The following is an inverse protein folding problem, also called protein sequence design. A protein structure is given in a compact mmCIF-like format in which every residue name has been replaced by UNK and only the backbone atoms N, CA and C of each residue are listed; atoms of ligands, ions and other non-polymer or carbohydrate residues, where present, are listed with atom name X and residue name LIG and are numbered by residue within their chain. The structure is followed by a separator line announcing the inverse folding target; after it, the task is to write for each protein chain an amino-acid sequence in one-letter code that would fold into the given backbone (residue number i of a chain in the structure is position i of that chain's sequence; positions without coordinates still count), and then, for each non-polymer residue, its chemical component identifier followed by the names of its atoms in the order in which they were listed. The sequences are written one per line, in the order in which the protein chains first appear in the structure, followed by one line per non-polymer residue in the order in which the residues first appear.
data_IF_517532531237
#
_entry.id   IF_517532531237
#
_cell.length_a   1.000
_cell.length_b   1.000
_cell.length_c   1.000
_cell.angle_alpha   90.00
_cell.angle_beta   90.00
_cell.angle_gamma   90.00
#
_symmetry.space_group_name_H-M   'P 1'
#
loop_
_entity.id
_entity.type
_entity.pdbx_description
1 polymer ?
#
# COMPACT_ATOMS: atom_id res chain seq x y z
N UNK A 1 -16.74 45.16 58.37
CA UNK A 1 -16.05 45.36 57.33
C UNK A 1 -14.80 44.75 57.30
N UNK A 2 -14.28 43.58 56.79
CA UNK A 2 -14.81 42.82 55.59
C UNK A 2 -13.75 41.08 55.68
N UNK A 3 -14.69 40.27 55.52
CA UNK A 3 -13.78 38.81 54.92
C UNK A 3 -13.00 39.00 53.79
N UNK A 4 -11.90 38.82 53.78
CA UNK A 4 -10.93 39.08 52.65
C UNK A 4 -10.71 37.04 52.68
N UNK A 5 -11.36 36.39 52.40
CA UNK A 5 -11.19 35.09 51.73
C UNK A 5 -10.53 35.64 50.23
N UNK A 6 -9.18 35.35 50.28
CA UNK A 6 -8.29 35.19 49.37
C UNK A 6 -7.72 33.72 48.70
N UNK A 7 -8.50 33.33 48.09
CA UNK A 7 -8.48 32.30 47.36
C UNK A 7 -7.42 31.26 46.94
N UNK A 8 -7.77 30.17 47.31
CA UNK A 8 -6.99 29.28 47.60
C UNK A 8 -7.01 28.37 46.02
N UNK A 9 -7.55 28.85 44.84
CA UNK A 9 -7.80 28.37 43.81
C UNK A 9 -6.84 27.83 42.99
N UNK A 10 -5.30 28.96 42.45
CA UNK A 10 -4.76 29.14 41.82
C UNK A 10 -3.54 28.06 41.86
N UNK A 11 -3.30 27.14 43.15
CA UNK A 11 -2.70 25.91 42.85
C UNK A 11 -2.88 24.47 42.49
N UNK A 12 -4.53 24.62 42.33
CA UNK A 12 -5.56 23.44 41.75
C UNK A 12 -5.13 22.85 40.09
N UNK A 13 -4.97 24.79 39.60
CA UNK A 13 -5.49 23.77 38.36
C UNK A 13 -4.26 23.75 37.32
N UNK A 14 -2.58 24.07 37.44
CA UNK A 14 -1.57 24.23 37.40
C UNK A 14 -1.14 22.45 37.49
N UNK A 15 -1.51 21.50 38.34
CA UNK A 15 -1.54 20.05 38.61
C UNK A 15 -2.39 19.19 37.69
N UNK A 16 -3.77 19.61 37.26
CA UNK A 16 -4.46 18.76 36.32
C UNK A 16 -4.15 19.07 34.72
N UNK A 17 -3.81 19.84 34.00
CA UNK A 17 -3.47 20.27 32.63
C UNK A 17 -1.70 18.85 32.84
N UNK A 18 -0.96 18.99 33.54
CA UNK A 18 -0.12 18.39 33.29
C UNK A 18 -0.29 16.51 33.61
N UNK A 19 -1.34 15.99 34.02
CA UNK A 19 -1.43 15.51 33.87
C UNK A 19 -2.69 13.85 33.13
N UNK A 20 -3.04 15.31 32.15
CA UNK A 20 -3.75 15.19 31.30
C UNK A 20 -2.95 14.31 30.02
N UNK A 21 -1.89 15.03 29.83
CA UNK A 21 -1.37 14.89 28.59
C UNK A 21 -0.27 13.80 28.92
N UNK A 22 0.07 13.98 30.28
CA UNK A 22 0.85 12.01 30.40
C UNK A 22 -0.12 10.86 29.91
N UNK A 23 -1.01 10.89 30.10
CA UNK A 23 -1.75 9.67 29.73
C UNK A 23 -2.08 9.35 28.69
N UNK A 24 -2.33 10.02 27.63
CA UNK A 24 -2.74 10.24 26.25
C UNK A 24 -1.33 9.40 26.18
N UNK A 25 0.32 9.97 25.89
CA UNK A 25 1.09 9.62 25.73
C UNK A 25 1.19 8.14 26.07
N UNK A 26 1.05 7.72 26.81
CA UNK A 26 1.31 6.13 27.21
C UNK A 26 0.11 5.73 26.93
N UNK A 27 -0.95 5.61 26.46
CA UNK A 27 -1.75 5.11 25.38
C UNK A 27 -1.49 5.11 23.95
N UNK A 28 -0.87 6.05 23.40
CA UNK A 28 -0.59 5.68 22.25
C UNK A 28 0.69 5.12 22.15
N UNK A 29 1.48 5.17 23.23
CA UNK A 29 2.83 3.84 23.12
C UNK A 29 2.34 2.35 23.24
N UNK A 30 1.07 2.57 24.35
CA UNK A 30 0.32 1.16 24.28
C UNK A 30 -0.18 0.49 22.60
N UNK A 31 -0.85 1.65 22.22
CA UNK A 31 -1.10 1.21 20.65
C UNK A 31 -0.14 0.98 19.70
N UNK A 32 1.08 1.84 19.88
CA UNK A 32 2.14 1.36 18.81
C UNK A 32 2.75 0.26 18.73
N UNK A 33 3.05 -0.46 20.57
CA UNK A 33 3.27 -1.67 20.42
C UNK A 33 2.40 -2.90 20.49
N UNK A 34 1.43 -2.65 20.39
CA UNK A 34 0.36 -3.77 19.76
C UNK A 34 -0.03 -3.72 18.37
N UNK A 35 0.12 -2.21 17.75
CA UNK A 35 0.25 -2.56 16.55
C UNK A 35 1.64 -3.32 16.15
N UNK A 36 2.98 -3.24 16.51
CA UNK A 36 4.25 -3.65 16.27
C UNK A 36 3.88 -5.05 16.27
N UNK A 37 3.73 -5.53 17.65
CA UNK A 37 2.95 -6.77 17.66
C UNK A 37 2.43 -7.89 16.83
N UNK A 38 1.19 -6.97 16.48
CA UNK A 38 0.14 -7.76 15.70
C UNK A 38 0.95 -7.30 13.58
N UNK A 39 2.11 -7.26 13.64
CA UNK A 39 2.56 -6.76 12.60
C UNK A 39 3.79 -8.14 12.93
N UNK A 40 4.73 -7.76 13.41
CA UNK A 40 5.49 -9.49 13.80
C UNK A 40 4.59 -10.34 13.43
N UNK A 41 3.75 -10.32 14.51
CA UNK A 41 3.10 -12.10 14.14
C UNK A 41 2.91 -12.04 12.86
N UNK A 42 2.14 -11.40 11.85
CA UNK A 42 1.69 -11.42 10.26
C UNK A 42 3.24 -12.17 9.70
N UNK A 43 4.09 -11.11 9.87
CA UNK A 43 5.35 -11.38 8.97
C UNK A 43 5.78 -12.37 9.42
N UNK A 44 6.23 -12.70 10.42
CA UNK A 44 6.49 -14.35 11.16
C UNK A 44 5.96 -15.09 10.15
N UNK A 45 4.34 -15.67 10.17
CA UNK A 45 4.49 -16.26 9.36
C UNK A 45 4.51 -16.50 7.82
N UNK A 46 4.62 -15.40 7.45
CA UNK A 46 4.88 -15.36 5.80
C UNK A 46 6.38 -15.74 5.90
N UNK A 47 7.61 -15.14 6.73
CA UNK A 47 8.91 -15.80 6.10
C UNK A 47 8.87 -17.09 6.89
N UNK A 48 8.12 -17.36 8.10
CA UNK A 48 8.29 -18.85 8.02
C UNK A 48 7.94 -20.30 6.84
N UNK A 49 7.12 -19.75 6.39
CA UNK A 49 6.20 -20.30 5.22
C UNK A 49 6.93 -20.21 3.92
N UNK A 50 7.44 -19.15 4.26
CA UNK A 50 7.76 -18.49 2.41
C UNK A 50 9.53 -17.76 2.51
N UNK A 51 10.02 -18.50 1.53
CA UNK A 51 11.48 -17.63 0.95
C UNK A 51 11.27 -16.44 0.63
N UNK A 52 11.85 -15.16 0.58
CA UNK A 52 11.34 -14.35 -0.76
C UNK A 52 12.02 -14.40 -1.97
N UNK A 53 13.15 -15.41 -1.60
CA UNK A 53 13.59 -15.91 -3.35
C UNK A 53 12.62 -17.03 -4.13
N UNK A 54 11.97 -17.93 -3.20
CA UNK A 54 10.68 -18.72 -3.33
C UNK A 54 9.74 -17.85 -4.09
N UNK A 55 9.24 -16.61 -3.38
CA UNK A 55 8.23 -15.58 -3.78
C UNK A 55 8.10 -15.31 -5.39
N UNK A 56 9.05 -15.14 -6.10
CA UNK A 56 9.01 -14.69 -7.33
C UNK A 56 8.69 -16.18 -8.37
N UNK A 57 9.08 -16.82 -7.92
CA UNK A 57 8.43 -18.30 -8.55
C UNK A 57 7.13 -18.93 -8.38
N UNK A 58 6.38 -18.06 -7.24
CA UNK A 58 5.00 -18.36 -6.83
C UNK A 58 4.08 -17.22 -7.37
N UNK A 59 4.57 -16.14 -7.20
CA UNK A 59 3.51 -14.89 -7.84
C UNK A 59 3.80 -14.50 -9.13
N UNK A 60 2.61 -14.06 -9.59
CA UNK A 60 2.64 -13.36 -10.90
C UNK A 60 3.73 -12.27 -10.68
N UNK A 61 4.07 -11.12 -12.14
CA UNK A 61 5.14 -10.20 -11.63
C UNK A 61 4.97 -9.06 -11.32
N UNK A 62 3.14 -9.17 -11.46
CA UNK A 62 2.38 -8.02 -11.19
C UNK A 62 2.50 -7.74 -9.81
N UNK A 63 2.38 -8.96 -9.16
CA UNK A 63 1.67 -9.72 -7.51
C UNK A 63 3.12 -9.54 -7.18
N UNK A 64 4.16 -9.89 -7.67
CA UNK A 64 5.60 -9.78 -6.89
C UNK A 64 6.25 -8.66 -6.88
N UNK A 65 5.80 -7.27 -7.81
CA UNK A 65 5.60 -6.29 -7.48
C UNK A 65 5.34 -5.34 -6.78
N UNK A 66 3.98 -5.79 -6.72
CA UNK A 66 2.81 -4.67 -5.79
C UNK A 66 3.63 -5.88 -4.04
N UNK A 67 4.03 -6.81 -3.67
CA UNK A 67 4.36 -7.53 -2.51
C UNK A 67 5.41 -6.67 -2.36
N UNK A 68 6.83 -6.71 -3.30
CA UNK A 68 7.74 -6.04 -2.85
C UNK A 68 8.14 -4.46 -2.79
N UNK A 69 7.21 -3.72 -3.37
CA UNK A 69 7.00 -2.26 -3.21
C UNK A 69 5.92 -1.90 -1.72
N UNK A 70 4.72 -3.35 -1.22
CA UNK A 70 4.51 -2.90 0.12
C UNK A 70 5.67 -3.19 0.48
N UNK A 71 6.31 -3.99 0.87
CA UNK A 71 7.64 -4.06 1.99
C UNK A 71 9.19 -3.42 2.00
N UNK A 72 9.03 -2.51 0.73
CA UNK A 72 9.59 -1.65 0.68
C UNK A 72 8.90 -0.40 1.38
N UNK A 73 7.47 -0.07 1.29
CA UNK A 73 6.87 0.97 2.14
C UNK A 73 6.83 0.77 3.48
N UNK A 74 6.53 -0.68 3.61
CA UNK A 74 6.78 -0.42 5.52
C UNK A 74 7.68 -0.78 6.61
N UNK A 75 9.15 -0.71 5.64
CA UNK A 75 10.74 -1.02 6.65
C UNK A 75 10.80 0.94 5.92
N UNK A 76 10.21 1.65 5.39
CA UNK A 76 10.81 3.11 4.71
C UNK A 76 9.90 4.04 6.08
N UNK A 77 8.54 3.51 6.25
CA UNK A 77 7.20 3.80 7.38
C UNK A 77 7.55 3.47 8.65
N UNK A 78 8.46 2.33 9.10
CA UNK A 78 8.74 1.82 10.41
C UNK A 78 9.96 2.88 10.61
N UNK A 79 11.05 2.69 9.81
CA UNK A 79 12.22 3.88 9.94
C UNK A 79 11.41 5.56 10.37
N UNK A 80 10.67 6.29 9.34
CA UNK A 80 9.98 6.92 9.78
C UNK A 80 9.16 7.26 11.08
N UNK A 81 8.87 6.15 11.70
CA UNK A 81 7.96 5.98 12.90
C UNK A 81 9.15 5.95 13.87
N UNK A 82 10.37 5.15 13.89
CA UNK A 82 11.13 5.47 14.51
C UNK A 82 12.27 6.43 14.84
N UNK A 83 12.27 6.86 13.46
CA UNK A 83 13.24 8.80 13.80
C UNK A 83 12.23 9.85 14.12
N UNK A 84 10.82 9.60 14.47
CA UNK A 84 9.61 10.37 15.07
C UNK A 84 10.01 9.97 16.68
N UNK A 85 9.94 9.00 17.40
CA UNK A 85 10.16 8.81 18.18
C UNK A 85 11.57 8.74 19.18
N UNK A 86 12.54 9.12 18.28
CA UNK A 86 13.94 8.92 18.73
C UNK A 86 14.36 10.68 19.04
N UNK A 87 13.39 11.75 18.63
CA UNK A 87 13.47 12.89 18.26
C UNK A 87 13.96 13.52 17.61
N UNK A 88 14.73 12.57 16.28
CA UNK A 88 15.64 12.93 15.64
C UNK A 88 14.94 14.16 14.51
N UNK A 89 15.84 14.80 13.72
CA UNK A 89 15.20 15.82 12.67
C UNK A 89 14.64 15.71 11.73
N UNK A 90 13.38 15.06 11.51
CA UNK A 90 12.81 15.15 10.80
C UNK A 90 12.66 15.63 9.47
N UNK A 91 12.80 16.67 9.64
CA UNK A 91 12.68 18.50 9.03
C UNK A 91 13.55 18.27 7.47
N UNK A 92 14.81 17.40 7.45
CA UNK A 92 15.93 17.54 6.57
C UNK A 92 16.19 16.02 6.37
N UNK A 93 15.44 14.78 6.87
CA UNK A 93 16.06 13.46 6.50
C UNK A 93 15.16 13.21 5.37
N UNK A 94 16.28 12.62 4.39
CA UNK A 94 15.68 11.86 3.30
C UNK A 94 14.62 10.97 3.47
N UNK A 95 14.46 10.39 4.07
CA UNK A 95 13.46 9.30 4.27
C UNK A 95 12.12 9.96 3.62
N UNK A 96 11.99 11.25 3.73
CA UNK A 96 10.30 11.61 3.55
C UNK A 96 10.17 11.51 1.85
N UNK A 97 11.49 11.73 1.27
CA UNK A 97 11.59 11.37 0.14
C UNK A 97 11.31 10.49 -0.29
N UNK A 98 12.19 8.95 0.49
CA UNK A 98 12.13 7.77 0.06
C UNK A 98 10.73 7.25 0.56
N UNK A 99 10.17 7.91 1.31
CA UNK A 99 8.03 7.41 1.13
C UNK A 99 7.92 7.84 0.40
N UNK A 100 7.67 9.09 -0.44
CA UNK A 100 7.29 9.73 -1.27
C UNK A 100 7.43 8.91 -2.90
N UNK A 101 9.11 8.18 -2.85
CA UNK A 101 9.40 7.64 -4.21
C UNK A 101 8.54 6.07 -4.25
N UNK A 102 8.64 5.12 -3.08
CA UNK A 102 8.16 4.21 -3.03
C UNK A 102 6.50 4.41 -3.04
N UNK A 103 5.70 5.86 -2.78
CA UNK A 103 4.15 5.63 -2.76
C UNK A 103 4.55 5.81 -4.50
N UNK A 104 4.88 6.72 -4.99
CA UNK A 104 4.90 6.88 -6.52
C UNK A 104 5.11 5.22 -7.03
N UNK A 105 6.01 4.39 -7.03
CA UNK A 105 5.92 3.33 -7.48
C UNK A 105 4.64 2.64 -6.91
N UNK A 106 4.51 2.50 -5.83
CA UNK A 106 3.11 1.08 -5.76
C UNK A 106 1.65 2.11 -6.61
N UNK A 107 1.78 3.49 -6.91
CA UNK A 107 0.73 3.89 -7.78
C UNK A 107 1.45 3.61 -9.55
N UNK A 108 2.43 3.30 -9.80
CA UNK A 108 2.52 2.61 -11.06
C UNK A 108 2.17 1.45 -11.08
N UNK A 109 2.66 0.90 -10.23
CA UNK A 109 2.50 -0.69 -10.29
C UNK A 109 0.32 -1.03 -10.32
N UNK A 110 -0.13 0.00 -9.59
CA UNK A 110 -1.88 -0.21 -9.41
C UNK A 110 -2.19 0.12 -10.61
N UNK A 111 -1.47 1.56 -11.72
CA UNK A 111 -2.15 1.78 -12.99
C UNK A 111 -1.69 0.22 -13.54
N UNK A 112 -0.60 0.17 -13.77
CA UNK A 112 -0.45 -1.40 -14.65
C UNK A 112 -1.16 -2.32 -14.59
N UNK A 113 -1.67 -2.85 -13.43
CA UNK A 113 -2.45 -3.70 -13.06
C UNK A 113 -4.12 -3.84 -13.07
N UNK A 114 -4.29 -2.65 -13.40
CA UNK A 114 -5.55 -2.19 -13.88
C UNK A 114 -5.60 -2.31 -15.61
N UNK A 115 -4.81 -1.19 -16.18
CA UNK A 115 -4.77 -1.88 -17.64
C UNK A 115 -4.32 -3.22 -18.11
N UNK A 116 -3.61 -3.97 -17.56
CA UNK A 116 -3.67 -5.86 -17.66
C UNK A 116 -5.04 -6.32 -17.77
N UNK A 117 -6.11 -5.67 -16.74
CA UNK A 117 -7.29 -6.25 -16.41
C UNK A 117 -8.22 -5.63 -17.73
N UNK A 118 -8.25 -4.45 -17.67
CA UNK A 118 -9.23 -3.87 -19.09
C UNK A 118 -8.78 -4.56 -20.16
N UNK A 119 -7.32 -4.50 -20.63
CA UNK A 119 -6.70 -5.00 -21.70
C UNK A 119 -7.48 -6.55 -22.14
N UNK A 120 -7.20 -7.52 -21.22
CA UNK A 120 -7.87 -8.80 -20.86
C UNK A 120 -9.72 -9.08 -21.13
N UNK A 121 -9.99 -7.88 -20.66
CA UNK A 121 -11.77 -7.79 -20.67
C UNK A 121 -11.71 -6.71 -22.18
N UNK A 122 -10.95 -6.66 -22.97
CA UNK A 122 -10.71 -5.61 -24.45
C UNK A 122 -10.83 -6.95 -25.24
N UNK A 123 -10.67 -7.69 -25.09
CA UNK A 123 -10.39 -9.07 -25.94
C UNK A 123 -11.94 -9.09 -26.13
N UNK A 124 -12.85 -8.75 -26.14
CA UNK A 124 -14.20 -9.36 -26.70
C UNK A 124 -14.43 -8.84 -28.39
N UNK A 125 -13.59 -10.53 -28.44
CA UNK A 125 -13.81 -10.03 -30.08
C UNK A 125 -15.18 -9.77 -30.82
N UNK A 126 -15.18 -8.75 -32.10
CA UNK A 126 -15.97 -8.65 -32.68
C UNK A 126 -16.31 -9.53 -33.64
N UNK A 127 -17.76 -10.60 -32.99
CA UNK A 127 -18.28 -11.48 -33.54
C UNK A 127 -18.63 -11.21 -34.98
N UNK A 128 -18.97 -10.10 -35.95
CA UNK A 128 -19.08 -9.41 -36.70
C UNK A 128 -18.39 -9.00 -37.72
N UNK A 129 -16.95 -8.65 -36.93
CA UNK A 129 -15.66 -8.67 -38.07
C UNK A 129 -15.67 -10.39 -38.14
N UNK A 130 -15.30 -10.95 -37.23
CA UNK A 130 -14.76 -12.44 -37.56
C UNK A 130 -15.69 -13.12 -38.62
N UNK A 131 -17.44 -12.72 -38.35
CA UNK A 131 -17.88 -13.45 -39.16
C UNK A 131 -17.56 -12.93 -40.81
N UNK A 132 -17.56 -11.72 -41.20
CA UNK A 132 -16.97 -11.32 -42.52
C UNK A 132 -15.46 -11.96 -42.92
N UNK A 133 -14.79 -11.89 -41.89
CA UNK A 133 -13.54 -12.81 -42.18
C UNK A 133 -13.72 -13.92 -42.91
N UNK A 134 -14.43 -14.93 -42.16
CA UNK A 134 -14.71 -16.12 -42.48
C UNK A 134 -15.37 -16.21 -43.18
N UNK A 135 -16.31 -15.41 -43.75
CA UNK A 135 -17.30 -15.29 -45.05
C UNK A 135 -16.30 -14.97 -46.23
N UNK A 136 -15.32 -14.02 -46.26
CA UNK A 136 -14.58 -13.44 -46.77
C UNK A 136 -13.57 -14.93 -47.73
N UNK A 137 -13.05 -15.57 -46.59
CA UNK A 137 -12.51 -16.60 -46.68
C UNK A 137 -12.98 -18.03 -47.66
N UNK A 138 -14.06 -18.26 -47.07
CA UNK A 138 -15.00 -19.40 -47.28
C UNK A 138 -15.04 -18.91 -48.90
N UNK A 139 -15.55 -17.92 -49.33
CA UNK A 139 -16.29 -17.56 -50.95
C UNK A 139 -14.51 -17.16 -51.58
N UNK A 140 -13.49 -17.10 -51.05
CA UNK A 140 -12.30 -17.20 -52.00
C UNK A 140 -11.92 -18.48 -52.24
N UNK A 141 -12.06 -18.85 -51.06
CA UNK A 141 -11.66 -20.78 -51.80
C UNK A 141 -12.65 -21.50 -52.40
N UNK A 142 -14.08 -21.03 -52.62
CA UNK A 142 -14.74 -21.57 -53.54
C UNK A 142 -14.28 -20.71 -54.91
N UNK A 143 -13.90 -19.64 -55.25
CA UNK A 143 -13.64 -19.57 -56.52
C UNK A 143 -11.93 -19.83 -56.49
N UNK A 144 -11.46 -20.82 -55.88
CA UNK A 144 -10.40 -20.84 -56.42
C UNK A 144 -10.72 -22.66 -56.67
N UNK A 145 -11.40 -23.03 -56.39
CA UNK A 145 -12.09 -24.58 -56.58
C UNK A 145 -12.93 -24.26 -58.18
N UNK A 146 -13.15 -23.55 -58.34
CA UNK A 146 -14.13 -23.29 -59.83
C UNK A 146 -13.01 -22.81 -60.42
N UNK A 147 -11.93 -22.33 -60.61
CA UNK A 147 -10.85 -21.95 -61.67
C UNK A 147 -9.78 -23.58 -61.43
N UNK A 148 -10.32 -24.33 -61.24
CA UNK A 148 -9.26 -25.80 -61.48
C UNK A 148 -10.00 -27.00 -61.77
N UNK A 149 -11.34 -26.66 -62.27
CA UNK A 149 -12.09 -27.67 -62.47
C UNK A 149 -12.46 -26.97 -64.44
#
# INVERSE_FOLDING_TARGET
MEENNKDKSVDKVESLETQNKKDDGKESLKNIDLSIKEFQKSFKLLNENFNIKDLEKVLTPIEYAEYNSFLAYSICSIFYSYLKISGDFLTNHPIKNELKNVQALMKEIKEKSKTNVEEKRSLTINKEASKRIIENTVSYNKHIKKSKS
#
